data_IF_874730457508
#
_entry.id   IF_874730457508
#
_cell.length_a   1.000
_cell.length_b   1.000
_cell.length_c   1.000
_cell.angle_alpha   90.00
_cell.angle_beta   90.00
_cell.angle_gamma   90.00
#
_symmetry.space_group_name_H-M   'P 1'
#
loop_
_entity.id
_entity.type
_entity.pdbx_description
1 polymer ?
#
# COMPACT_ATOMS: atom_id res chain seq x y z
N UNK A 1 3.90 -9.24 -8.01
CA UNK A 1 3.24 -7.88 -7.57
C UNK A 1 3.38 -6.70 -8.53
N UNK A 2 2.83 -6.03 -8.73
CA UNK A 2 2.70 -4.55 -9.67
C UNK A 2 3.98 -3.86 -8.74
N UNK A 3 4.55 -3.00 -9.56
CA UNK A 3 5.68 -1.76 -9.27
C UNK A 3 4.81 -0.93 -8.28
N UNK A 4 4.21 -0.13 -8.52
CA UNK A 4 3.59 0.86 -7.87
C UNK A 4 2.97 0.61 -6.74
N UNK A 5 2.17 -1.17 -6.45
CA UNK A 5 1.99 -1.28 -4.67
C UNK A 5 3.22 -1.96 -4.81
N UNK A 6 4.00 -2.36 -5.02
CA UNK A 6 5.42 -2.74 -4.26
C UNK A 6 5.81 -1.41 -3.98
N UNK A 7 6.63 -0.31 -4.75
CA UNK A 7 6.94 0.94 -3.79
C UNK A 7 6.06 1.55 -3.21
N UNK A 8 4.66 1.25 -3.23
CA UNK A 8 4.10 1.68 -1.90
C UNK A 8 4.45 0.98 -1.14
N UNK A 9 4.20 -0.31 -0.51
CA UNK A 9 4.14 -1.37 0.55
C UNK A 9 5.77 -0.82 1.39
N UNK A 10 6.58 -0.41 0.35
CA UNK A 10 8.21 -0.39 0.77
C UNK A 10 8.50 1.35 1.47
N UNK A 11 7.43 1.91 0.95
CA UNK A 11 7.68 3.27 1.30
C UNK A 11 6.95 3.26 2.97
N UNK A 12 5.38 2.65 3.40
CA UNK A 12 4.79 2.84 3.96
C UNK A 12 5.59 1.53 5.17
N UNK A 13 6.31 0.32 5.04
CA UNK A 13 7.49 -0.18 6.01
C UNK A 13 8.70 0.57 6.46
N UNK A 14 8.69 1.12 5.66
CA UNK A 14 10.29 1.95 5.73
C UNK A 14 9.58 3.31 6.66
N UNK A 15 8.26 3.70 6.62
CA UNK A 15 8.26 4.81 7.70
C UNK A 15 8.08 4.42 9.42
N UNK A 16 7.05 2.99 9.01
CA UNK A 16 7.38 2.18 10.20
C UNK A 16 8.25 1.74 10.79
N UNK A 17 9.48 1.68 10.17
CA UNK A 17 10.91 1.34 10.37
C UNK A 17 11.47 2.60 10.75
N UNK A 18 11.05 4.08 11.05
CA UNK A 18 11.62 5.35 11.53
C UNK A 18 11.13 5.64 12.98
N UNK A 19 10.22 4.49 13.51
CA UNK A 19 9.43 4.88 15.03
C UNK A 19 10.64 4.67 15.93
N UNK A 20 10.74 4.73 16.77
CA UNK A 20 11.96 4.54 18.02
C UNK A 20 11.50 3.33 18.14
N UNK A 21 10.43 2.61 18.42
CA UNK A 21 10.05 1.81 18.82
C UNK A 21 9.97 0.51 18.06
N UNK A 22 9.93 0.98 16.50
CA UNK A 22 10.80 0.25 15.60
C UNK A 22 11.82 -0.04 15.33
N UNK A 23 12.79 1.04 15.90
CA UNK A 23 14.29 0.58 15.72
C UNK A 23 14.95 -0.41 16.91
N UNK A 24 13.97 0.26 18.20
CA UNK A 24 14.43 -0.79 19.62
C UNK A 24 13.95 -2.14 18.98
N UNK A 25 13.03 -2.27 18.73
CA UNK A 25 12.29 -4.35 18.56
C UNK A 25 12.18 -4.77 17.58
N UNK A 26 11.90 -4.16 16.38
CA UNK A 26 11.73 -4.90 14.66
C UNK A 26 12.18 -4.48 13.81
N UNK A 27 13.45 -3.57 13.68
CA UNK A 27 14.25 -3.76 12.57
C UNK A 27 15.06 -4.66 12.21
N UNK A 28 15.88 -5.44 13.17
CA UNK A 28 16.52 -6.01 13.33
C UNK A 28 15.94 -7.88 13.40
N UNK A 29 16.64 -8.57 13.18
CA UNK A 29 16.09 -10.30 13.19
C UNK A 29 16.49 -10.18 15.40
N UNK A 30 15.63 -10.49 15.63
CA UNK A 30 15.90 -10.88 17.37
C UNK A 30 16.83 -11.75 17.63
N UNK A 31 17.63 -11.71 18.18
CA UNK A 31 18.80 -12.40 18.58
C UNK A 31 18.12 -14.08 19.60
N UNK A 32 17.78 -14.93 19.32
CA UNK A 32 18.04 -16.20 19.76
C UNK A 32 18.79 -16.64 20.43
N UNK A 33 19.80 -16.44 20.39
CA UNK A 33 20.84 -16.91 21.23
C UNK A 33 21.26 -16.55 22.56
N UNK A 34 20.60 -15.32 22.69
CA UNK A 34 19.81 -14.53 23.78
C UNK A 34 19.49 -15.00 25.32
N UNK A 35 18.13 -15.71 24.45
CA UNK A 35 17.43 -16.13 25.08
C UNK A 35 16.78 -17.38 24.66
N UNK A 36 16.85 -18.03 25.64
CA UNK A 36 16.51 -19.95 25.98
C UNK A 36 15.31 -19.69 25.29
N UNK A 37 14.55 -20.66 24.81
CA UNK A 37 12.96 -21.23 24.39
C UNK A 37 12.69 -19.68 23.27
N UNK A 38 13.20 -19.21 22.58
CA UNK A 38 12.72 -18.48 21.69
C UNK A 38 12.40 -19.46 20.60
N UNK A 39 13.23 -20.46 19.78
CA UNK A 39 12.98 -21.27 18.64
C UNK A 39 11.69 -22.34 19.23
N UNK A 40 11.33 -22.28 20.65
CA UNK A 40 10.69 -23.37 20.87
C UNK A 40 9.21 -22.51 20.72
N UNK A 41 8.88 -20.53 20.67
CA UNK A 41 7.72 -20.44 21.11
C UNK A 41 7.36 -19.89 19.27
N UNK A 42 8.73 -19.38 18.46
CA UNK A 42 8.72 -18.61 17.26
C UNK A 42 9.06 -18.92 16.23
N UNK A 43 8.78 -20.11 15.68
CA UNK A 43 8.42 -21.02 14.47
C UNK A 43 9.49 -20.40 13.03
N UNK A 44 8.92 -19.40 13.05
CA UNK A 44 9.08 -18.77 11.66
C UNK A 44 9.17 -16.91 12.19
N UNK A 45 10.67 -16.97 12.47
CA UNK A 45 11.27 -15.34 12.67
C UNK A 45 10.99 -14.99 11.38
N UNK A 46 10.24 -13.12 11.83
CA UNK A 46 10.15 -12.36 10.90
C UNK A 46 10.86 -11.05 11.59
N UNK A 47 11.25 -10.06 10.79
CA UNK A 47 11.47 -8.64 11.23
C UNK A 47 11.58 -7.30 9.96
N UNK A 48 11.10 -6.53 10.23
CA UNK A 48 10.54 -5.26 9.26
C UNK A 48 11.89 -5.04 8.55
N UNK A 49 13.76 -5.02 8.65
CA UNK A 49 14.03 -5.32 8.13
C UNK A 49 14.45 -6.24 7.13
N UNK A 50 14.31 -7.62 7.05
CA UNK A 50 14.42 -8.27 6.21
C UNK A 50 12.88 -8.23 5.10
N UNK A 51 11.44 -7.91 5.46
CA UNK A 51 10.64 -7.09 4.94
C UNK A 51 10.87 -6.25 4.35
N UNK A 52 11.57 -4.83 4.64
CA UNK A 52 12.00 -4.07 3.46
C UNK A 52 13.24 -4.76 2.23
N UNK A 53 14.10 -5.25 3.20
CA UNK A 53 14.99 -5.90 1.97
C UNK A 53 14.59 -6.31 0.93
N UNK A 54 13.66 -7.68 1.31
CA UNK A 54 13.08 -8.32 0.45
C UNK A 54 12.23 -7.39 -0.93
N UNK A 55 11.67 -6.36 -0.26
CA UNK A 55 10.81 -5.82 -1.12
C UNK A 55 11.58 -4.88 -1.98
N UNK A 56 12.75 -4.83 -1.45
CA UNK A 56 13.55 -3.55 -2.60
C UNK A 56 14.44 -4.77 -3.50
N UNK A 57 14.46 -6.42 -3.50
CA UNK A 57 15.06 -6.81 -4.52
C UNK A 57 14.41 -6.90 -5.60
N UNK A 58 14.98 -6.80 -6.83
CA UNK A 58 14.02 -7.02 -8.20
C UNK A 58 13.04 -8.00 -8.21
N UNK A 59 12.33 -7.99 -9.64
CA UNK A 59 11.10 -8.46 -9.86
C UNK A 59 11.40 -9.81 -10.38
N UNK A 60 11.17 -11.39 -9.47
CA UNK A 60 11.23 -12.33 -10.07
C UNK A 60 12.56 -12.68 -8.98
N UNK A 61 12.86 -11.74 -8.00
CA UNK A 61 14.09 -12.44 -7.23
C UNK A 61 13.47 -12.06 -5.97
N UNK A 62 12.51 -11.06 -5.53
CA UNK A 62 11.63 -10.81 -4.53
C UNK A 62 11.02 -11.70 -3.74
N UNK A 63 10.93 -12.97 -2.97
CA UNK A 63 10.22 -13.87 -2.74
C UNK A 63 8.38 -13.40 -2.37
N UNK A 64 8.48 -11.69 -2.32
CA UNK A 64 6.73 -11.61 -2.41
C UNK A 64 6.21 -11.25 -3.68
N UNK A 65 5.21 -12.32 -3.85
CA UNK A 65 4.55 -12.56 -5.38
C UNK A 65 3.39 -11.51 -5.33
N UNK A 66 2.75 -11.40 -4.04
CA UNK A 66 2.26 -10.46 -4.09
C UNK A 66 1.61 -9.38 -2.98
N UNK A 67 1.30 -8.21 -2.61
CA UNK A 67 0.87 -7.36 -1.70
C UNK A 67 0.52 -8.61 -0.59
N UNK A 68 -0.60 -9.20 -0.49
CA UNK A 68 -1.09 -10.43 0.56
C UNK A 68 0.36 -10.87 1.22
N UNK A 69 1.20 -11.48 0.20
CA UNK A 69 2.30 -12.01 1.25
C UNK A 69 3.15 -10.98 1.88
N UNK A 70 3.48 -9.59 1.42
CA UNK A 70 3.86 -8.86 2.10
C UNK A 70 3.26 -8.02 3.70
N UNK A 71 2.01 -8.62 3.52
CA UNK A 71 0.84 -7.90 4.38
C UNK A 71 1.14 -9.21 5.44
N UNK A 72 1.30 -10.09 5.51
CA UNK A 72 1.02 -11.45 6.15
C UNK A 72 2.62 -11.60 6.73
N UNK A 73 3.42 -11.18 6.64
CA UNK A 73 4.42 -11.38 7.19
C UNK A 73 5.12 -9.63 8.08
N UNK A 74 4.01 -8.89 7.57
CA UNK A 74 4.17 -7.98 8.37
C UNK A 74 3.43 -8.34 9.93
N UNK A 75 2.35 -9.06 9.52
CA UNK A 75 1.50 -9.48 10.75
C UNK A 75 2.42 -10.00 11.38
N UNK A 76 2.73 -11.01 11.06
CA UNK A 76 3.80 -12.23 11.64
C UNK A 76 4.72 -11.81 12.25
N UNK A 77 5.39 -10.40 12.08
CA UNK A 77 6.06 -9.56 13.15
C UNK A 77 5.94 -9.50 14.45
N UNK A 78 4.30 -8.63 14.84
CA UNK A 78 4.08 -8.86 16.02
C UNK A 78 3.21 -10.05 16.28
N UNK A 79 2.99 -10.98 15.93
CA UNK A 79 2.30 -12.10 16.24
C UNK A 79 3.71 -13.26 17.22
N UNK A 80 4.94 -13.09 16.61
CA UNK A 80 5.95 -13.73 16.84
C UNK A 80 6.01 -12.80 18.27
N UNK A 81 6.11 -11.32 18.22
CA UNK A 81 5.99 -10.89 19.48
C UNK A 81 5.46 -11.74 20.65
N UNK A 82 3.83 -11.32 20.16
CA UNK A 82 2.88 -11.55 21.03
C UNK A 82 2.82 -13.11 21.79
N UNK A 83 3.55 -13.91 20.95
CA UNK A 83 3.65 -15.36 21.39
C UNK A 83 5.11 -15.64 22.29
N UNK A 84 5.99 -14.92 22.37
CA UNK A 84 6.77 -14.55 22.93
C UNK A 84 7.18 -14.12 24.33
N UNK A 85 6.67 -12.61 24.10
CA UNK A 85 6.13 -11.74 25.13
C UNK A 85 4.93 -11.61 25.77
N UNK A 86 4.95 -11.80 27.24
CA UNK A 86 3.83 -11.73 27.72
C UNK A 86 3.06 -10.17 27.84
N UNK A 87 1.58 -10.76 27.86
CA UNK A 87 1.17 -8.98 28.10
C UNK A 87 1.68 -8.40 28.97
N UNK A 88 1.75 -6.56 28.74
CA UNK A 88 1.98 -5.73 29.57
C UNK A 88 3.99 -5.62 29.11
N UNK A 89 4.63 -6.96 28.48
CA UNK A 89 5.60 -6.53 27.93
C UNK A 89 5.61 -5.23 26.88
N UNK A 90 6.97 -4.49 27.22
CA UNK A 90 7.62 -3.15 26.51
C UNK A 90 7.17 -3.45 25.16
N UNK A 91 7.78 -4.26 24.80
CA UNK A 91 8.18 -4.73 23.24
C UNK A 91 6.41 -5.42 22.49
N UNK A 92 5.31 -5.57 23.55
CA UNK A 92 4.64 -6.08 22.60
C UNK A 92 3.36 -4.71 22.75
N UNK A 93 3.51 -3.68 23.83
CA UNK A 93 2.86 -2.53 23.87
C UNK A 93 3.25 -1.93 22.40
N UNK A 94 4.42 -2.05 22.23
CA UNK A 94 5.33 -1.08 20.64
C UNK A 94 4.63 -1.76 19.71
N UNK A 95 4.38 -3.36 19.94
CA UNK A 95 3.95 -3.98 18.85
C UNK A 95 2.45 -3.87 18.22
N UNK A 96 1.78 -3.68 19.19
CA UNK A 96 0.33 -2.75 18.93
C UNK A 96 -0.13 -1.93 18.33
N UNK A 97 1.06 -0.73 19.15
CA UNK A 97 1.30 0.98 18.64
C UNK A 97 1.59 0.71 16.81
N UNK A 98 2.99 -0.15 16.77
CA UNK A 98 2.82 0.20 15.35
C UNK A 98 2.41 -0.57 14.21
N UNK A 99 1.50 -2.09 14.55
CA UNK A 99 0.55 -2.58 13.94
C UNK A 99 -0.53 -1.31 13.44
N UNK A 100 -1.23 -0.49 14.50
CA UNK A 100 -2.02 0.43 14.16
C UNK A 100 -1.33 1.52 13.16
N UNK A 101 -0.15 1.73 13.77
CA UNK A 101 0.62 3.14 12.67
C UNK A 101 0.49 2.36 10.98
N UNK A 102 0.96 1.07 10.87
CA UNK A 102 1.13 0.26 9.81
C UNK A 102 -0.06 0.32 9.38
N UNK A 103 -0.99 -0.15 9.88
CA UNK A 103 -2.51 -0.23 9.34
C UNK A 103 -3.17 1.31 8.66
N UNK A 104 -2.94 2.03 9.62
CA UNK A 104 -3.35 3.51 8.83
C UNK A 104 -2.65 4.04 7.74
N UNK A 105 -1.11 3.93 7.83
CA UNK A 105 -0.07 4.67 6.69
C UNK A 105 -0.43 3.78 5.49
N UNK A 106 -0.78 2.42 5.30
CA UNK A 106 -1.21 1.28 4.54
C UNK A 106 -2.92 2.11 3.97
N UNK A 107 -3.75 2.23 4.68
CA UNK A 107 -4.89 2.48 4.47
C UNK A 107 -4.54 4.25 3.63
N UNK A 108 -3.99 5.09 4.13
CA UNK A 108 -3.89 6.45 3.81
C UNK A 108 -3.22 6.38 2.32
N UNK A 109 -2.18 5.67 2.14
CA UNK A 109 -1.64 5.28 0.85
C UNK A 109 -2.79 4.75 -0.63
N UNK A 110 -3.41 3.82 0.42
CA UNK A 110 -4.34 3.08 -1.02
C UNK A 110 -5.42 3.99 -1.40
N UNK A 111 -5.72 4.89 -0.35
CA UNK A 111 -7.08 6.26 -0.64
C UNK A 111 -6.19 6.97 -1.75
N UNK A 112 -4.90 7.55 -1.13
CA UNK A 112 -4.27 8.23 -1.77
C UNK A 112 -4.04 7.59 -3.61
N UNK A 113 -3.90 6.96 -3.36
CA UNK A 113 -3.87 5.82 -4.94
C UNK A 113 -5.09 6.34 -5.87
N UNK A 114 -5.88 5.77 -5.45
CA UNK A 114 -7.39 5.57 -5.87
C UNK A 114 -7.62 7.07 -6.27
N UNK A 115 -7.62 8.29 -5.62
CA UNK A 115 -7.42 9.43 -5.47
C UNK A 115 -7.00 10.12 -6.51
N UNK A 116 -5.43 9.53 -6.83
CA UNK A 116 -4.68 10.19 -8.26
C UNK A 116 -5.54 9.46 -9.17
N UNK A 117 -5.69 8.18 -9.39
CA UNK A 117 -6.38 7.63 -10.58
C UNK A 117 -7.50 8.12 -10.26
N UNK A 118 -8.34 8.32 -9.97
CA UNK A 118 -9.82 9.41 -10.15
C UNK A 118 -10.16 10.56 -10.76
N UNK A 119 -8.75 11.45 -10.07
CA UNK A 119 -7.70 12.54 -10.66
C UNK A 119 -7.43 12.46 -12.09
N UNK A 120 -6.74 11.91 -12.35
CA UNK A 120 -6.42 11.43 -13.69
C UNK A 120 -7.09 10.99 -14.73
N UNK A 121 -8.21 10.04 -14.75
CA UNK A 121 -9.01 9.55 -15.15
C UNK A 121 -10.08 10.89 -15.44
N UNK A 122 -10.15 12.01 -14.70
CA UNK A 122 -11.13 13.36 -14.34
C UNK A 122 -10.73 13.77 -15.91
N UNK A 123 -9.43 14.29 -15.21
CA UNK A 123 -8.43 15.29 -16.50
C UNK A 123 -8.61 14.71 -17.93
N UNK A 124 -8.55 12.99 -18.05
CA UNK A 124 -8.23 12.69 -19.22
C UNK A 124 -9.49 13.01 -20.16
N UNK A 125 -10.65 12.54 -19.53
CA UNK A 125 -12.51 13.09 -19.92
C UNK A 125 -12.25 14.28 -20.41
N UNK A 126 -11.85 15.21 -19.28
CA UNK A 126 -11.76 17.06 -20.26
C UNK A 126 -11.17 16.70 -21.10
N UNK A 127 -10.01 16.41 -21.40
CA UNK A 127 -9.40 16.36 -22.17
C UNK A 127 -9.42 16.68 -23.88
N UNK A 128 -10.26 15.04 -23.24
CA UNK A 128 -11.49 14.41 -25.04
C UNK A 128 -12.40 15.12 -25.30
N UNK A 129 -13.39 15.24 -23.93
CA UNK A 129 -14.46 16.56 -24.61
C UNK A 129 -14.02 17.86 -25.25
N UNK A 130 -12.39 18.64 -25.02
CA UNK A 130 -12.58 19.85 -25.35
C UNK A 130 -11.92 18.67 -26.80
N UNK A 131 -11.03 17.89 -27.12
CA UNK A 131 -10.79 17.74 -28.39
C UNK A 131 -11.87 17.27 -29.19
N UNK A 132 -13.03 17.10 -28.43
CA UNK A 132 -14.12 16.57 -29.23
C UNK A 132 -14.76 17.95 -29.71
N UNK A 133 -14.68 19.25 -28.83
CA UNK A 133 -15.44 19.83 -29.25
C UNK A 133 -14.42 20.83 -30.18
N UNK A 134 -13.23 20.95 -30.23
CA UNK A 134 -12.20 21.48 -31.12
C UNK A 134 -12.58 20.80 -32.56
N UNK A 135 -12.60 19.10 -32.70
CA UNK A 135 -12.90 18.62 -33.88
C UNK A 135 -14.28 19.34 -34.53
N UNK A 136 -15.71 19.20 -33.75
CA UNK A 136 -16.59 19.14 -34.23
C UNK A 136 -16.89 20.74 -34.54
N UNK A 137 -15.76 21.89 -33.88
CA UNK A 137 -15.73 23.11 -34.25
C UNK A 137 -14.82 22.90 -35.99
N UNK A 138 -13.91 22.62 -36.16
CA UNK A 138 -12.76 22.38 -37.44
C UNK A 138 -13.73 21.82 -38.40
N UNK A 139 -14.86 20.46 -38.29
CA UNK A 139 -15.38 20.69 -39.46
C UNK A 139 -17.07 21.16 -39.85
N UNK A 140 -17.56 22.30 -39.09
CA UNK A 140 -18.00 23.08 -39.30
C UNK A 140 -17.60 24.59 -40.19
N UNK A 141 -16.56 24.71 -39.80
CA UNK A 141 -15.75 25.58 -40.18
C UNK A 141 -15.32 25.38 -41.86
N UNK A 142 -15.02 24.07 -41.90
CA UNK A 142 -14.24 23.31 -43.35
C UNK A 142 -15.71 23.34 -44.30
N UNK A 143 -16.85 22.71 -43.68
CA UNK A 143 -18.20 22.95 -44.45
C UNK A 143 -18.55 24.23 -44.82
N UNK A 144 -18.26 25.13 -43.99
CA UNK A 144 -19.23 26.85 -44.74
C UNK A 144 -17.78 27.45 -45.74
N UNK A 145 -16.89 27.00 -45.79
CA UNK A 145 -16.02 27.62 -46.66
C UNK A 145 -15.93 26.87 -48.35
N UNK A 146 -16.24 25.37 -48.15
CA UNK A 146 -16.82 24.76 -49.36
C UNK A 146 -17.92 25.50 -50.43
N UNK A 147 -18.58 26.04 -49.50
CA UNK A 147 -20.19 26.49 -49.67
C UNK A 147 -19.82 27.65 -50.96
N UNK A 148 -18.78 28.25 -50.25
CA UNK A 148 -18.32 29.84 -50.73
C UNK A 148 -17.94 29.58 -52.22
N UNK A 149 -16.97 28.29 -51.98
CA UNK A 149 -16.15 27.49 -53.44
C UNK A 149 -17.23 27.68 -54.72
N UNK A 150 -18.31 26.95 -54.17
CA UNK A 150 -18.94 26.66 -55.35
C UNK A 150 -20.04 27.82 -55.80
N UNK A 151 -20.45 29.09 -55.02
CA UNK A 151 -21.19 30.09 -55.40
C UNK A 151 -20.15 30.82 -56.76
N UNK A 152 -18.84 30.76 -56.98
CA UNK A 152 -18.44 31.51 -57.82
C UNK A 152 -18.12 31.61 -59.01
N UNK A 153 -18.42 29.87 -59.37
CA UNK A 153 -18.54 28.99 -60.79
C UNK A 153 -19.75 29.65 -61.94
N UNK A 154 -20.28 30.92 -61.22
CA UNK A 154 -21.78 31.04 -62.35
C UNK A 154 -21.72 32.23 -62.88
N UNK A 155 -21.17 33.22 -62.36
CA UNK A 155 -20.67 34.67 -63.28
C UNK A 155 -19.63 34.82 -64.56
N UNK A 156 -19.83 35.25 -65.96
CA UNK A 156 -19.16 35.23 -66.43
C UNK A 156 -18.93 36.71 -66.60
N UNK A 157 -17.12 37.01 -66.69
CA UNK A 157 -16.22 38.20 -66.17
C UNK A 157 -16.84 38.97 -67.23
N UNK A 158 -17.36 40.01 -67.15
CA UNK A 158 -17.51 41.69 -67.21
C UNK A 158 -16.64 42.17 -67.21
N UNK A 159 -15.57 42.68 -67.72
CA UNK A 159 -14.75 44.13 -67.41
C UNK A 159 -13.10 43.91 -66.97
N UNK A 160 -12.04 44.30 -67.23
CA UNK A 160 -10.85 44.85 -66.80
C UNK A 160 -10.80 45.93 -66.24
N UNK A 161 -10.65 45.86 -65.07
CA UNK A 161 -9.30 47.67 -64.48
C UNK A 161 -9.30 47.23 -63.16
N UNK A 162 -8.09 47.28 -62.14
CA UNK A 162 -7.79 48.29 -61.43
C UNK A 162 -6.83 47.59 -60.77
N UNK A 163 -5.52 48.05 -60.50
CA UNK A 163 -4.38 47.12 -59.77
C UNK A 163 -4.96 48.20 -58.55
N UNK A 164 -5.52 47.04 -57.47
CA UNK A 164 -5.08 47.69 -55.80
C UNK A 164 -4.57 47.05 -55.76
N UNK A 165 -3.53 47.46 -54.49
CA UNK A 165 -2.65 47.28 -53.05
C UNK A 165 -3.50 46.13 -52.23
N UNK A 166 -2.14 44.91 -52.20
CA UNK A 166 -2.68 43.61 -51.54
C UNK A 166 -2.34 44.20 -50.15
N UNK A 167 -3.60 44.22 -49.19
CA UNK A 167 -2.75 44.08 -47.11
C UNK A 167 -2.46 43.03 -47.10
N UNK A 168 -1.70 42.77 -46.22
CA UNK A 168 -0.52 41.52 -45.89
C UNK A 168 -1.89 40.53 -44.91
N UNK A 169 -1.96 39.23 -45.87
CA UNK A 169 -2.20 38.40 -45.12
C UNK A 169 -1.62 37.98 -43.82
N UNK A 170 -2.01 38.36 -42.46
CA UNK A 170 -1.11 37.77 -41.27
C UNK A 170 -2.16 36.33 -41.25
N UNK A 171 -0.76 35.73 -41.24
CA UNK A 171 -0.88 33.91 -40.72
C UNK A 171 -1.53 33.98 -39.04
N UNK A 172 -2.43 33.52 -39.04
CA UNK A 172 -2.67 32.86 -37.40
C UNK A 172 -1.86 32.51 -37.02
N UNK A 173 -0.93 32.48 -35.91
CA UNK A 173 0.24 32.10 -35.15
C UNK A 173 -0.74 30.67 -34.33
N UNK A 174 -0.05 30.05 -33.91
CA UNK A 174 -0.16 29.09 -33.11
C UNK A 174 0.09 29.46 -31.97
N UNK A 175 -1.21 29.44 -30.83
CA UNK A 175 -0.83 29.20 -29.43
C UNK A 175 0.34 29.28 -29.06
N UNK A 176 1.47 30.13 -28.48
CA UNK A 176 2.15 29.71 -27.50
C UNK A 176 1.97 28.44 -26.03
N UNK A 177 2.28 27.60 -26.14
CA UNK A 177 2.49 26.21 -25.14
C UNK A 177 2.92 26.98 -23.96
N UNK A 178 2.20 27.31 -22.84
CA UNK A 178 2.68 27.65 -21.74
C UNK A 178 3.47 26.64 -20.65
N UNK A 179 4.74 25.84 -21.33
CA UNK A 179 5.49 24.93 -20.29
C UNK A 179 5.52 25.24 -18.94
N UNK A 180 4.23 24.38 -18.53
CA UNK A 180 4.65 24.77 -16.59
C UNK A 180 5.44 23.74 -16.28
N UNK A 181 6.57 24.67 -15.65
CA UNK A 181 7.54 24.40 -15.14
C UNK A 181 6.63 23.66 -13.70
N UNK A 182 7.23 22.35 -13.24
CA UNK A 182 6.77 22.03 -11.91
C UNK A 182 7.86 22.86 -11.30
N UNK A 183 6.63 23.40 -10.16
CA UNK A 183 7.71 24.21 -8.85
C UNK A 183 8.26 23.09 -8.11
N UNK A 184 9.57 23.10 -7.74
CA UNK A 184 10.07 21.90 -7.47
C UNK A 184 10.51 22.57 -5.94
N UNK A 185 10.15 21.48 -5.39
CA UNK A 185 10.00 21.28 -3.97
C UNK A 185 11.46 21.75 -3.00
N UNK A 186 11.61 22.64 -2.43
CA UNK A 186 12.79 23.23 -1.91
C UNK A 186 12.24 23.62 -0.69
N UNK A 187 12.80 23.44 1.17
CA UNK A 187 12.15 23.96 2.56
C UNK A 187 13.10 25.56 3.24
N UNK A 188 12.73 25.78 3.44
CA UNK A 188 12.55 26.96 3.85
C UNK A 188 13.32 26.73 5.35
N UNK A 189 14.75 26.73 5.39
CA UNK A 189 15.64 27.11 6.68
C UNK A 189 15.34 28.28 7.08
N UNK A 190 14.66 28.45 8.42
CA UNK A 190 15.14 29.09 9.59
C UNK A 190 16.05 30.79 9.41
N UNK A 191 14.96 32.03 9.74
CA UNK A 191 15.98 33.08 10.16
C UNK A 191 15.27 34.34 10.74
N UNK A 192 14.62 34.26 12.06
CA UNK A 192 13.79 35.00 12.60
C UNK A 192 13.52 36.17 12.94
N UNK A 193 12.63 36.59 13.49
CA UNK A 193 12.22 37.97 13.91
C UNK A 193 10.60 38.16 14.59
N UNK A 194 11.00 38.89 15.82
CA UNK A 194 9.87 39.15 16.50
C UNK A 194 8.90 39.40 16.19
N UNK A 195 7.65 38.95 16.98
CA UNK A 195 6.54 39.84 17.52
C UNK A 195 5.25 40.25 16.22
N UNK A 196 4.09 40.10 16.99
CA UNK A 196 3.54 40.00 17.78
C UNK A 196 1.55 39.49 17.93
N UNK A 197 1.25 39.27 19.14
CA UNK A 197 0.23 38.24 19.53
C UNK A 197 -1.52 39.26 18.86
N UNK A 198 -2.47 38.13 18.55
CA UNK A 198 -3.51 39.02 18.30
C UNK A 198 -4.54 38.00 19.65
N UNK A 199 -5.05 39.76 20.12
CA UNK A 199 -6.53 39.14 21.06
C UNK A 199 -7.56 38.42 19.74
N UNK A 200 -8.98 38.66 21.27
CA UNK A 200 -9.66 37.26 20.60
C UNK A 200 -10.60 37.75 19.78
N UNK A 201 -11.17 37.43 18.32
CA UNK A 201 -12.43 37.55 18.15
C UNK A 201 -13.22 36.14 17.69
N UNK A 202 -14.73 36.48 18.66
CA UNK A 202 -15.80 35.89 18.41
C UNK A 202 -16.40 34.69 18.04
N UNK A 203 -17.35 33.76 18.32
CA UNK A 203 -18.29 32.76 17.98
C UNK A 203 -18.87 32.98 16.40
N UNK A 204 -18.57 31.87 16.11
CA UNK A 204 -19.85 31.32 15.57
C UNK A 204 -20.13 29.33 15.31
N UNK A 205 -21.53 29.62 16.45
CA UNK A 205 -22.24 28.34 16.59
C UNK A 205 -22.61 27.68 15.14
N UNK A 206 -21.87 26.41 14.63
CA UNK A 206 -22.85 25.79 13.83
C UNK A 206 -23.13 24.32 14.79
N UNK A 207 -24.11 23.67 14.77
CA UNK A 207 -24.95 22.83 15.55
C UNK A 207 -24.32 21.58 14.58
N UNK A 208 -23.62 20.84 15.25
CA UNK A 208 -23.27 19.23 14.32
C UNK A 208 -24.75 18.75 14.75
N UNK A 209 -25.41 18.35 13.75
CA UNK A 209 -26.71 17.36 13.68
C UNK A 209 -25.78 15.80 13.93
N UNK A 210 -26.48 15.36 14.96
CA UNK A 210 -26.20 14.02 15.45
C UNK A 210 -26.78 13.01 14.34
N UNK A 211 -25.53 12.01 14.40
CA UNK A 211 -26.45 10.71 13.56
C UNK A 211 -27.48 9.99 13.44
N UNK A 212 -28.67 9.26 12.94
CA UNK A 212 -29.73 8.31 13.42
C UNK A 212 -28.88 7.17 13.71
N UNK A 213 -29.77 6.99 15.01
CA UNK A 213 -29.13 5.39 15.79
C UNK A 213 -29.21 4.45 14.23
N UNK A 214 -28.53 3.35 14.54
CA UNK A 214 -28.30 2.01 13.98
C UNK A 214 -30.04 1.06 13.84
N UNK A 215 -30.07 0.51 13.33
CA UNK A 215 -31.07 -0.18 13.17
C UNK A 215 -31.48 -1.34 13.91
N UNK A 216 -32.81 -1.74 14.53
CA UNK A 216 -32.38 -2.84 15.46
C UNK A 216 -32.81 -3.99 14.62
N UNK A 217 -31.98 -5.04 15.18
CA UNK A 217 -32.43 -6.47 14.86
C UNK A 217 -33.68 -6.81 14.74
N UNK A 218 -34.78 -7.65 14.08
CA UNK A 218 -35.49 -8.00 13.83
C UNK A 218 -35.69 -9.63 15.08
N UNK A 219 -36.71 -9.61 15.99
CA UNK A 219 -36.56 -11.02 16.51
C UNK A 219 -36.83 -11.88 15.56
N UNK A 220 -36.20 -12.75 14.78
CA UNK A 220 -36.47 -13.96 14.74
C UNK A 220 -36.08 -15.44 15.77
N UNK A 221 -37.26 -16.05 15.92
CA UNK A 221 -38.25 -16.62 15.62
C UNK A 221 -37.43 -18.40 15.71
N UNK A 222 -37.89 -18.93 16.40
CA UNK A 222 -37.78 -20.31 16.84
C UNK A 222 -37.89 -21.17 15.92
N UNK A 223 -37.28 -22.15 15.83
CA UNK A 223 -37.66 -23.19 14.94
C UNK A 223 -36.88 -24.32 15.41
N UNK A 224 -37.14 -25.61 16.00
CA UNK A 224 -36.53 -27.07 16.25
C UNK A 224 -37.30 -28.01 15.76
N UNK A 225 -36.05 -29.32 15.42
CA UNK A 225 -36.23 -30.31 15.21
C UNK A 225 -35.31 -30.72 13.58
N UNK A 226 -34.35 -31.62 14.19
CA UNK A 226 -34.58 -33.15 14.60
C UNK A 226 -33.87 -34.17 13.66
N UNK A 227 -33.10 -34.86 14.07
CA UNK A 227 -32.61 -36.37 13.84
C UNK A 227 -32.32 -36.86 12.29
N UNK A 228 -30.73 -37.19 12.13
CA UNK A 228 -30.73 -38.41 11.69
C UNK A 228 -29.11 -38.31 11.07
N UNK A 229 -28.53 -39.20 11.26
CA UNK A 229 -27.28 -39.92 10.68
C UNK A 229 -27.81 -41.42 10.26
N UNK A 230 -27.26 -42.24 9.65
CA UNK A 230 -25.74 -42.39 9.31
C UNK A 230 -25.42 -43.09 7.77
N UNK A 231 -24.18 -43.11 7.53
CA UNK A 231 -23.60 -44.07 6.66
C UNK A 231 -23.88 -44.05 5.31
N UNK A 232 -22.87 -44.56 4.58
CA UNK A 232 -21.68 -45.17 4.82
C UNK A 232 -20.95 -45.11 3.28
N UNK A 233 -19.61 -44.81 2.77
CA UNK A 233 -19.14 -44.61 1.50
C UNK A 233 -18.40 -45.63 1.47
N UNK A 234 -18.29 -46.69 0.31
CA UNK A 234 -17.38 -47.64 0.22
C UNK A 234 -16.09 -47.00 -0.84
N UNK A 235 -14.71 -47.66 -0.81
CA UNK A 235 -14.08 -47.87 -1.81
C UNK A 235 -14.45 -48.59 -2.97
N UNK A 236 -13.46 -48.30 -4.33
CA UNK A 236 -12.05 -48.48 -4.48
C UNK A 236 -12.38 -48.02 -6.07
N UNK A 237 -10.71 -48.18 -6.60
CA UNK A 237 -9.53 -47.77 -7.16
C UNK A 237 -9.25 -47.21 -8.41
N UNK A 238 -7.68 -47.13 -8.81
CA UNK A 238 -6.55 -47.34 -9.64
C UNK A 238 -6.09 -46.18 -9.26
N UNK A 239 -4.66 -46.29 -9.51
CA UNK A 239 -3.68 -46.72 -10.36
C UNK A 239 -2.87 -45.24 -11.31
N UNK A 240 -1.62 -45.10 -11.52
CA UNK A 240 0.05 -45.51 -10.84
C UNK A 240 0.85 -44.63 -11.34
N UNK A 241 1.87 -44.80 -10.83
CA UNK A 241 3.37 -43.99 -11.08
C UNK A 241 4.20 -43.14 -10.09
N UNK A 242 5.00 -44.01 -9.65
CA UNK A 242 6.25 -44.55 -9.67
C UNK A 242 6.86 -43.35 -10.16
N UNK A 243 8.25 -43.21 -8.89
CA UNK A 243 9.35 -42.26 -8.82
C UNK A 243 10.55 -42.40 -10.08
N UNK A 244 11.63 -41.89 -9.40
CA UNK A 244 12.47 -41.52 -8.75
C UNK A 244 12.94 -40.25 -8.19
N UNK A 245 13.30 -40.57 -6.48
CA UNK A 245 14.51 -41.27 -6.34
C UNK A 245 15.59 -40.34 -5.27
N UNK A 246 16.02 -39.94 -4.02
CA UNK A 246 16.08 -38.83 -3.83
C UNK A 246 18.05 -39.07 -3.44
N UNK A 247 18.78 -38.05 -3.78
CA UNK A 247 20.65 -38.05 -4.00
C UNK A 247 21.22 -38.42 -2.42
N UNK A 248 22.26 -39.87 -2.37
CA UNK A 248 22.65 -39.85 -1.28
C UNK A 248 23.60 -38.58 -0.29
N UNK A 249 23.55 -39.22 1.08
CA UNK A 249 23.85 -39.00 2.06
C UNK A 249 25.16 -39.95 2.48
N UNK A 250 26.26 -39.50 2.38
CA UNK A 250 27.91 -40.29 3.45
C UNK A 250 27.83 -39.50 4.21
N UNK A 251 27.77 -39.87 5.83
CA UNK A 251 28.61 -39.82 6.50
C UNK A 251 28.60 -40.86 7.52
N UNK A 252 29.02 -42.03 7.87
CA UNK A 252 29.25 -42.95 8.53
C UNK A 252 30.38 -42.62 10.33
N UNK A 253 29.83 -43.15 11.27
CA UNK A 253 30.27 -43.75 12.07
C UNK A 253 31.69 -43.01 12.70
N UNK A 254 31.86 -42.74 14.03
CA UNK A 254 31.94 -43.38 15.06
C UNK A 254 32.13 -42.32 16.28
N UNK A 255 31.32 -42.50 17.63
CA UNK A 255 32.20 -43.44 18.95
C UNK A 255 31.29 -43.08 20.19
N UNK A 256 30.64 -44.33 20.77
CA UNK A 256 30.25 -44.68 22.06
C UNK A 256 31.10 -43.58 23.17
N UNK A 257 30.48 -43.32 23.91
CA UNK A 257 30.59 -43.72 26.08
C UNK A 257 29.29 -43.55 26.45
N UNK A 258 29.67 -44.77 27.22
CA UNK A 258 27.86 -44.55 28.52
C UNK A 258 28.64 -44.05 29.98
N UNK A 259 27.52 -44.03 30.26
CA UNK A 259 27.39 -44.09 31.99
C UNK A 259 28.19 -42.90 32.84
N UNK A 260 27.49 -42.20 34.01
CA UNK A 260 27.33 -42.68 35.06
C UNK A 260 26.07 -41.10 35.77
N UNK A 261 25.85 -41.91 36.58
CA UNK A 261 24.93 -41.38 37.92
C UNK A 261 25.45 -40.30 38.39
N UNK A 262 24.94 -39.14 38.87
CA UNK A 262 25.03 -38.70 40.50
C UNK A 262 23.96 -37.18 40.32
N UNK A 263 23.33 -37.48 41.27
CA UNK A 263 22.35 -35.68 42.24
C UNK A 263 23.28 -35.31 43.01
N UNK A 264 22.75 -33.96 43.05
CA UNK A 264 22.88 -33.00 44.36
C UNK A 264 21.91 -32.67 44.16
N UNK A 265 20.27 -32.35 44.57
CA UNK A 265 20.61 -31.77 46.32
C UNK A 265 20.40 -30.39 46.78
N UNK A 266 19.50 -30.13 47.13
CA UNK A 266 19.55 -28.77 47.67
C UNK A 266 20.38 -27.59 47.49
N UNK A 267 19.49 -26.55 47.14
CA UNK A 267 20.05 -25.22 46.89
C UNK A 267 18.80 -24.49 47.72
N UNK A 268 19.78 -23.38 48.48
CA UNK A 268 18.58 -22.78 49.87
C UNK A 268 18.24 -21.61 49.54
N UNK A 269 17.21 -21.48 50.02
CA UNK A 269 16.04 -20.19 50.41
C UNK A 269 16.90 -19.04 50.73
N UNK A 270 16.83 -18.07 49.74
CA UNK A 270 17.26 -16.71 50.27
C UNK A 270 15.92 -15.49 50.77
N UNK A 271 16.05 -15.63 52.13
CA UNK A 271 15.16 -14.66 52.23
C UNK A 271 15.34 -13.60 52.24
N UNK A 272 14.98 -12.61 50.95
CA UNK A 272 15.28 -10.55 50.88
C UNK A 272 14.60 -10.22 51.96
N UNK A 273 14.97 -9.52 53.52
CA UNK A 273 14.33 -8.74 54.56
C UNK A 273 14.78 -7.50 53.34
N UNK A 274 13.28 -6.90 53.25
CA UNK A 274 13.84 -5.23 52.86
C UNK A 274 13.21 -4.85 54.20
N UNK A 275 14.61 -3.10 54.41
CA UNK A 275 13.93 -2.16 54.86
C UNK A 275 12.77 -1.11 54.88
#
# INVERSE_FOLDING_TARGET
MDEETRSTLLRVVTAVMQREESQKYFNEPFNSSERSGYAICVQRPMDLGTIQRNLQLPPGESPYSSAAAVLQDVQLVWENCAAFFPAGHEARVAADTLSGTFTQMHQAAQQQQQQQQFRMQSFQQQQLLLQKQQAHFALQNNSHNQQQQQTTLGHPPSHPMQPSLQPFQHAPQPPQTFMFVPVDNAPPSQLGGHQPSPAPAAVSSAAAAAPPPPPQPAPGGGGSGGAAAPGSSAAHPSAAAMAPGPPPNGATASSEAAARIVHPAGGPKLKISLP
#
